data_IF_903105017410
#
_entry.id   IF_903105017410
#
_cell.length_a   1.000
_cell.length_b   1.000
_cell.length_c   1.000
_cell.angle_alpha   90.00
_cell.angle_beta   90.00
_cell.angle_gamma   90.00
#
_symmetry.space_group_name_H-M   'P 1'
#
loop_
_entity.id
_entity.type
_entity.pdbx_description
1 polymer ?
#
# COMPACT_ATOMS: atom_id res chain seq x y z
N UNK A 1 -9.28 10.21 -21.80
CA UNK A 1 -9.33 10.11 -21.12
C UNK A 1 -8.05 9.20 -19.78
N UNK A 2 -8.00 8.38 -20.24
CA UNK A 2 -6.41 8.14 -19.67
C UNK A 2 -5.37 8.71 -19.83
N UNK A 3 -4.92 9.22 -20.42
CA UNK A 3 -4.15 10.60 -20.82
C UNK A 3 -4.19 12.04 -19.64
N UNK A 4 -5.22 12.12 -19.06
CA UNK A 4 -5.28 13.05 -18.25
C UNK A 4 -4.90 12.68 -16.76
N UNK A 5 -5.75 11.44 -16.45
CA UNK A 5 -5.41 10.53 -15.07
C UNK A 5 -3.92 10.29 -15.04
N UNK A 6 -3.08 10.30 -16.19
CA UNK A 6 -1.83 10.12 -15.51
C UNK A 6 -0.94 10.71 -15.40
N UNK A 7 -1.37 12.29 -16.22
CA UNK A 7 -0.80 13.57 -16.27
C UNK A 7 -1.05 13.81 -14.68
N UNK A 8 -2.12 13.65 -14.15
CA UNK A 8 -2.65 14.13 -13.29
C UNK A 8 -1.94 13.62 -12.16
N UNK A 9 -1.45 12.65 -11.55
CA UNK A 9 -1.33 11.62 -10.95
C UNK A 9 0.19 11.67 -10.63
N UNK A 10 1.14 12.45 -11.84
CA UNK A 10 2.35 12.60 -11.80
C UNK A 10 2.20 13.84 -11.29
N UNK A 11 1.65 14.75 -11.79
CA UNK A 11 1.85 15.98 -10.91
C UNK A 11 1.19 15.81 -9.66
N UNK A 12 0.51 15.48 -9.06
CA UNK A 12 0.14 14.73 -7.71
C UNK A 12 2.04 14.51 -7.17
N UNK A 13 2.50 13.42 -7.25
CA UNK A 13 3.20 13.11 -7.28
C UNK A 13 4.84 14.02 -6.80
N UNK A 14 4.69 14.65 -7.69
CA UNK A 14 5.94 16.31 -8.01
C UNK A 14 5.19 17.21 -6.70
N UNK A 15 4.23 17.44 -6.51
CA UNK A 15 3.81 18.48 -5.17
C UNK A 15 3.78 17.52 -3.66
N UNK A 16 3.90 15.94 -4.05
CA UNK A 16 4.56 15.32 -2.77
C UNK A 16 5.92 15.52 -2.39
N UNK A 17 6.39 15.58 -3.24
CA UNK A 17 8.14 15.91 -3.64
C UNK A 17 8.44 16.86 -2.97
N UNK A 18 7.96 17.76 -3.38
CA UNK A 18 7.73 19.53 -3.17
C UNK A 18 7.41 19.64 -1.09
N UNK A 19 6.31 19.09 -1.02
CA UNK A 19 5.92 18.42 0.51
C UNK A 19 6.94 17.58 1.47
N UNK A 20 7.33 16.71 1.08
CA UNK A 20 8.88 16.19 1.50
C UNK A 20 10.15 17.27 1.60
N UNK A 21 9.96 18.36 1.32
CA UNK A 21 11.34 19.17 1.03
C UNK A 21 12.61 18.56 -0.10
N UNK A 22 11.56 17.66 -0.72
CA UNK A 22 12.97 16.86 -2.17
C UNK A 22 13.21 18.13 -3.15
N UNK A 23 13.99 18.03 -3.60
CA UNK A 23 14.77 18.82 -4.61
C UNK A 23 15.42 17.78 -5.45
N UNK A 24 15.79 18.17 -6.91
CA UNK A 24 16.89 18.29 -7.72
C UNK A 24 16.81 16.61 -7.84
N UNK A 25 17.74 15.67 -7.74
CA UNK A 25 17.67 14.32 -7.83
C UNK A 25 17.09 13.40 -6.96
N UNK A 26 17.12 13.87 -5.72
CA UNK A 26 16.30 13.15 -4.42
C UNK A 26 14.39 13.24 -4.87
N UNK A 27 14.01 14.57 -5.51
CA UNK A 27 12.68 14.78 -5.69
C UNK A 27 12.48 13.49 -7.01
N UNK A 28 13.49 13.25 -8.03
CA UNK A 28 13.05 12.43 -9.17
C UNK A 28 13.48 11.14 -8.60
N UNK A 29 14.41 10.85 -7.70
CA UNK A 29 14.16 9.78 -7.45
C UNK A 29 13.12 9.02 -6.74
N UNK A 30 12.23 10.14 -5.72
CA UNK A 30 10.82 9.92 -5.03
C UNK A 30 9.57 9.40 -5.97
N UNK A 31 9.81 10.64 -7.50
CA UNK A 31 9.11 9.98 -8.31
C UNK A 31 8.64 9.02 -9.18
N UNK A 32 10.14 8.31 -8.86
CA UNK A 32 10.35 7.21 -10.07
C UNK A 32 10.11 5.69 -9.00
N UNK A 33 10.68 5.58 -7.66
CA UNK A 33 10.00 5.14 -6.71
C UNK A 33 8.58 4.58 -6.83
N UNK A 34 8.04 5.90 -7.13
CA UNK A 34 6.21 5.51 -7.23
C UNK A 34 5.58 5.37 -8.70
N UNK A 35 6.27 4.89 -9.28
CA UNK A 35 6.43 4.26 -10.95
C UNK A 35 6.24 5.20 -11.63
N UNK A 36 6.57 6.82 -12.05
CA UNK A 36 6.46 7.56 -12.50
C UNK A 36 8.15 8.06 -13.43
N UNK A 37 8.01 7.66 -14.47
CA UNK A 37 8.95 8.32 -15.40
C UNK A 37 8.96 9.89 -15.38
N UNK A 38 10.25 10.64 -15.23
CA UNK A 38 9.89 11.76 -14.89
C UNK A 38 11.59 12.39 -15.03
N UNK A 39 12.01 13.85 -15.92
CA UNK A 39 13.54 14.15 -16.43
C UNK A 39 13.46 15.38 -15.14
N UNK A 40 14.70 15.73 -14.85
CA UNK A 40 14.77 16.98 -14.23
C UNK A 40 13.87 18.15 -15.10
N UNK A 41 14.28 18.42 -16.40
CA UNK A 41 13.68 18.99 -17.37
C UNK A 41 12.06 19.05 -16.97
N UNK A 42 11.50 17.94 -17.31
CA UNK A 42 10.01 17.71 -17.10
C UNK A 42 9.39 18.05 -15.32
N UNK A 43 10.52 17.84 -14.54
CA UNK A 43 10.41 18.40 -13.22
C UNK A 43 9.95 19.62 -12.85
N UNK A 44 10.98 20.49 -13.45
CA UNK A 44 10.70 22.02 -13.91
C UNK A 44 10.06 22.35 -14.24
N UNK A 45 9.36 21.73 -15.26
CA UNK A 45 8.25 22.26 -16.65
C UNK A 45 7.32 22.57 -15.56
N UNK A 46 7.06 20.79 -14.77
CA UNK A 46 5.44 20.95 -13.85
C UNK A 46 5.72 22.18 -12.78
N UNK A 47 6.43 22.17 -12.15
CA UNK A 47 6.80 23.30 -11.31
C UNK A 47 6.41 24.37 -12.00
N UNK A 48 6.94 24.87 -12.69
CA UNK A 48 6.78 26.29 -14.16
C UNK A 48 5.07 26.51 -13.94
N UNK A 49 4.75 25.02 -14.43
CA UNK A 49 2.89 25.33 -14.76
C UNK A 49 2.52 25.71 -13.67
N UNK A 50 2.76 25.15 -12.42
CA UNK A 50 2.11 25.72 -11.22
C UNK A 50 2.24 27.08 -10.42
N UNK A 51 3.06 27.40 -11.55
CA UNK A 51 3.52 28.96 -10.70
C UNK A 51 4.92 29.16 -10.07
N UNK A 52 5.75 27.99 -10.08
CA UNK A 52 6.93 27.66 -9.22
C UNK A 52 6.52 26.63 -8.29
N UNK A 53 7.92 26.44 -7.46
CA UNK A 53 8.44 25.78 -6.24
C UNK A 53 7.91 26.36 -4.88
N UNK A 54 7.97 28.19 -5.31
CA UNK A 54 7.55 28.95 -3.95
C UNK A 54 6.63 29.06 -3.58
N UNK A 55 5.32 28.87 -4.74
CA UNK A 55 3.92 28.66 -4.56
C UNK A 55 3.57 27.83 -3.95
N UNK A 56 3.94 26.43 -4.61
CA UNK A 56 3.28 24.99 -3.58
C UNK A 56 3.70 25.18 -2.90
N UNK A 57 5.16 25.80 -1.82
CA UNK A 57 5.27 25.39 -1.04
C UNK A 57 4.34 26.51 -0.11
N UNK A 58 4.66 27.51 -0.49
CA UNK A 58 3.14 28.69 0.17
C UNK A 58 1.68 27.83 0.39
N UNK A 59 0.95 27.24 -0.47
CA UNK A 59 0.12 26.68 -0.31
C UNK A 59 -0.30 25.31 0.74
N UNK A 60 1.37 24.86 0.48
CA UNK A 60 1.39 24.03 1.46
C UNK A 60 1.24 24.26 2.83
N UNK A 61 2.52 25.74 3.25
CA UNK A 61 2.25 26.12 4.35
C UNK A 61 0.97 26.36 4.55
N UNK A 62 -0.65 26.96 4.07
CA UNK A 62 -1.61 27.26 4.67
C UNK A 62 -2.21 26.01 4.77
N UNK A 63 -2.07 24.64 4.58
CA UNK A 63 -2.44 23.53 5.39
C UNK A 63 -3.32 22.81 4.01
N UNK A 64 -3.59 23.26 2.40
CA UNK A 64 -4.06 22.61 1.43
C UNK A 64 -3.48 21.48 1.03
N UNK A 65 -4.37 20.41 0.85
CA UNK A 65 -4.07 19.25 0.01
C UNK A 65 -3.99 19.18 -0.99
N UNK A 66 -2.71 17.74 -1.73
CA UNK A 66 -2.70 18.41 -2.87
C UNK A 66 -3.28 17.99 -4.03
N UNK A 67 -4.81 17.45 -3.74
CA UNK A 67 -5.93 17.79 -4.69
C UNK A 67 -6.30 19.21 -4.86
N UNK A 68 -6.71 20.05 -3.53
CA UNK A 68 -6.63 21.64 -3.50
C UNK A 68 -5.73 22.85 -4.52
N UNK A 69 -4.70 22.16 -3.82
CA UNK A 69 -3.10 22.55 -4.67
C UNK A 69 -3.48 22.45 -6.32
N UNK A 70 -3.96 21.34 -6.85
CA UNK A 70 -4.11 20.95 -8.56
C UNK A 70 -5.10 21.97 -8.48
N UNK A 71 -6.37 22.26 -7.83
CA UNK A 71 -7.64 22.71 -8.53
C UNK A 71 -7.08 24.26 -8.25
N UNK A 72 -6.34 24.58 -7.53
CA UNK A 72 -5.99 25.91 -7.62
C UNK A 72 -4.98 26.44 -8.84
N UNK A 73 -3.83 25.63 -9.01
CA UNK A 73 -3.17 25.75 -10.01
C UNK A 73 -3.80 25.11 -11.80
N UNK A 74 -4.56 24.57 -11.85
CA UNK A 74 -5.56 24.36 -12.97
C UNK A 74 -7.06 24.07 -12.98
N UNK A 75 -7.27 25.38 -12.80
CA UNK A 75 -9.21 25.49 -12.38
C UNK A 75 -9.81 24.91 -13.57
N UNK A 76 -9.72 24.56 -14.53
CA UNK A 76 -9.94 23.93 -15.91
C UNK A 76 -10.33 22.38 -15.87
N UNK A 77 -9.74 21.71 -15.15
CA UNK A 77 -9.47 20.33 -14.92
C UNK A 77 -10.77 19.99 -13.95
N UNK A 78 -11.29 19.46 -14.64
CA UNK A 78 -12.46 18.85 -13.66
C UNK A 78 -11.37 17.70 -12.96
N UNK A 79 -11.96 18.10 -11.00
CA UNK A 79 -11.11 17.13 -10.08
C UNK A 79 -12.35 16.87 -9.08
N UNK A 80 -13.91 17.03 -9.83
CA UNK A 80 -14.88 16.51 -8.95
C UNK A 80 -14.90 15.50 -8.92
N UNK A 81 -14.61 14.42 -9.41
CA UNK A 81 -14.45 13.24 -9.13
C UNK A 81 -13.22 12.59 -8.32
N UNK A 82 -12.42 13.04 -7.34
CA UNK A 82 -11.36 12.85 -6.64
C UNK A 82 -11.74 13.35 -4.93
N UNK A 83 -13.07 14.61 -5.16
CA UNK A 83 -13.61 14.60 -3.57
C UNK A 83 -14.17 13.69 -3.21
N UNK A 84 -13.62 12.72 -2.39
CA UNK A 84 -14.12 11.62 -1.67
C UNK A 84 -15.21 12.41 -0.87
N UNK A 85 -16.20 11.68 -1.64
CA UNK A 85 -17.72 11.98 -0.53
C UNK A 85 -17.17 11.71 0.47
N UNK A 86 -17.66 12.66 1.84
CA UNK A 86 -17.47 12.53 3.27
C UNK A 86 -17.96 10.87 3.27
N UNK A 87 -17.52 10.25 4.32
CA UNK A 87 -18.44 8.61 4.12
C UNK A 87 -19.63 9.16 4.77
N UNK A 88 -20.53 8.16 4.12
CA UNK A 88 -22.25 8.34 4.99
C UNK A 88 -21.52 7.79 6.67
N UNK A 89 -22.53 8.30 7.23
CA UNK A 89 -22.83 7.80 8.82
C UNK A 89 -22.74 6.32 8.70
N UNK A 90 -23.70 5.83 7.74
CA UNK A 90 -24.03 4.59 7.71
C UNK A 90 -22.50 3.74 6.84
N UNK A 91 -21.30 4.38 6.09
CA UNK A 91 -20.52 3.95 5.98
C UNK A 91 -19.61 3.75 7.39
N UNK A 92 -19.79 4.54 8.25
CA UNK A 92 -18.75 4.32 9.45
C UNK A 92 -19.57 3.71 10.44
N UNK A 93 -20.00 2.58 10.09
CA UNK A 93 -20.70 1.48 11.58
C UNK A 93 -21.65 0.46 10.00
N UNK A 94 -21.44 0.03 8.65
CA UNK A 94 -21.55 -0.83 7.67
C UNK A 94 -20.50 -1.45 7.62
N UNK A 95 -20.50 -2.78 8.16
CA UNK A 95 -19.42 -4.00 8.62
C UNK A 95 -19.30 -4.51 7.22
N UNK A 96 -19.22 -3.69 6.41
CA UNK A 96 -19.13 -5.00 5.15
C UNK A 96 -17.90 -4.36 4.40
N UNK A 97 -17.37 -3.50 4.35
CA UNK A 97 -15.42 -3.33 4.14
C UNK A 97 -14.45 -3.51 4.70
N UNK A 98 -15.04 -4.17 5.99
CA UNK A 98 -13.67 -4.55 7.28
C UNK A 98 -13.30 -5.77 6.39
N UNK A 99 -13.32 -6.03 5.78
CA UNK A 99 -12.27 -6.94 5.21
C UNK A 99 -11.10 -6.89 4.81
N UNK A 100 -10.36 -5.82 4.73
CA UNK A 100 -9.02 -5.64 4.82
C UNK A 100 -7.86 -4.01 5.25
N UNK A 101 -8.61 -3.47 6.11
CA UNK A 101 -7.61 -2.24 6.69
C UNK A 101 -7.98 -2.04 7.86
N UNK A 102 -8.17 -2.87 9.17
CA UNK A 102 -7.85 -2.92 10.50
C UNK A 102 -6.72 -2.97 10.73
N UNK A 103 -5.92 -1.48 10.41
CA UNK A 103 -4.74 -1.23 11.21
C UNK A 103 -5.26 -1.23 12.92
N UNK A 104 -4.50 -2.16 13.48
CA UNK A 104 -4.75 -2.58 14.96
C UNK A 104 -5.00 -1.40 15.83
N UNK A 105 -5.58 -0.98 16.45
CA UNK A 105 -5.32 -0.27 18.33
C UNK A 105 -3.82 -0.58 18.01
N UNK A 106 -2.40 0.40 18.71
CA UNK A 106 -1.57 0.16 19.26
C UNK A 106 -1.77 -0.98 20.43
N UNK A 107 -1.98 -1.95 20.91
CA UNK A 107 -2.22 -3.01 21.88
C UNK A 107 -2.76 -3.97 22.16
N UNK A 108 -4.00 -4.66 20.95
CA UNK A 108 -4.84 -5.41 20.89
C UNK A 108 -4.48 -6.34 19.57
N UNK A 109 -3.43 -6.24 18.65
CA UNK A 109 -2.83 -6.87 17.61
C UNK A 109 -1.36 -7.21 18.16
N UNK A 110 -0.95 -7.30 19.32
CA UNK A 110 0.11 -8.11 19.28
C UNK A 110 -0.11 -9.46 19.06
N UNK A 111 1.32 -10.11 18.34
CA UNK A 111 0.80 -11.61 18.68
C UNK A 111 0.94 -12.20 19.84
N UNK A 112 0.03 -13.19 20.31
CA UNK A 112 0.16 -13.50 21.74
C UNK A 112 1.54 -14.14 21.89
N UNK A 113 1.90 -14.67 20.87
CA UNK A 113 3.36 -15.08 20.96
C UNK A 113 4.92 -14.91 19.46
N UNK A 114 5.64 -14.31 19.33
CA UNK A 114 6.26 -14.26 18.55
C UNK A 114 6.52 -14.93 17.28
N UNK A 115 6.05 -14.52 15.80
CA UNK A 115 5.82 -15.15 14.60
C UNK A 115 6.73 -15.39 14.25
N UNK A 116 7.80 -16.50 13.83
CA UNK A 116 9.00 -16.58 13.05
C UNK A 116 8.48 -16.59 11.47
N UNK A 117 9.02 -15.54 10.06
CA UNK A 117 8.96 -16.43 9.40
C UNK A 117 10.00 -17.57 8.55
N UNK A 118 9.31 -18.67 8.10
CA UNK A 118 10.30 -20.10 8.45
C UNK A 118 9.73 -19.88 6.68
N UNK A 119 11.12 -20.34 5.88
CA UNK A 119 11.41 -20.75 4.54
C UNK A 119 11.45 -22.22 4.49
N UNK A 120 10.70 -22.78 3.59
CA UNK A 120 10.86 -24.56 3.43
C UNK A 120 10.91 -24.63 1.88
N UNK A 121 11.73 -25.32 1.30
CA UNK A 121 11.73 -26.03 0.18
C UNK A 121 10.82 -26.88 0.12
N UNK A 122 10.13 -27.20 -0.79
CA UNK A 122 9.53 -28.02 -1.50
C UNK A 122 10.09 -28.69 -2.73
N UNK A 123 9.49 -29.65 -3.03
CA UNK A 123 9.31 -30.59 -4.81
C UNK A 123 8.44 -29.23 -5.48
N UNK A 124 8.26 -29.32 -6.51
CA UNK A 124 8.35 -28.46 -7.60
C UNK A 124 6.63 -28.74 -7.77
N UNK A 125 6.74 -30.21 -7.80
CA UNK A 125 5.11 -30.86 -8.26
C UNK A 125 4.40 -30.36 -7.08
N UNK A 126 4.63 -30.73 -5.72
CA UNK A 126 4.01 -30.32 -4.72
C UNK A 126 3.67 -28.89 -4.54
N UNK A 127 4.43 -27.83 -4.60
CA UNK A 127 4.05 -26.42 -4.81
C UNK A 127 3.02 -26.28 -5.88
N UNK A 128 3.16 -26.48 -7.21
CA UNK A 128 2.14 -26.78 -8.15
C UNK A 128 0.87 -27.43 -7.49
N UNK A 129 0.72 -28.16 -7.24
CA UNK A 129 -0.54 -29.33 -6.37
C UNK A 129 -1.01 -27.91 -5.38
N UNK A 130 -0.48 -27.71 -4.49
CA UNK A 130 -0.98 -26.56 -3.41
C UNK A 130 -1.57 -25.53 -4.28
N UNK A 131 -0.82 -24.80 -5.51
CA UNK A 131 -1.54 -23.83 -5.89
C UNK A 131 -2.41 -24.21 -7.06
N UNK A 132 -2.95 -25.14 -7.35
CA UNK A 132 -3.91 -25.77 -8.00
C UNK A 132 -5.11 -25.76 -6.96
N UNK A 133 -4.85 -26.18 -5.76
CA UNK A 133 -5.82 -26.81 -4.75
C UNK A 133 -6.51 -25.10 -4.00
N UNK A 134 -5.13 -24.44 -4.05
CA UNK A 134 -5.68 -22.74 -3.48
C UNK A 134 -7.03 -22.78 -4.38
N UNK A 135 -6.80 -22.23 -5.32
CA UNK A 135 -7.61 -21.64 -6.46
C UNK A 135 -8.99 -21.87 -6.65
N UNK A 136 -9.16 -23.63 -6.38
CA UNK A 136 -10.33 -24.15 -5.33
C UNK A 136 -10.82 -23.58 -4.45
N UNK A 137 -9.99 -23.76 -3.37
CA UNK A 137 -10.84 -23.06 -2.32
C UNK A 137 -10.64 -21.64 -1.97
N UNK A 138 -10.18 -21.31 -2.84
CA UNK A 138 -10.74 -19.66 -2.93
C UNK A 138 -9.48 -19.12 -1.68
N UNK A 139 -8.37 -19.36 -1.08
CA UNK A 139 -7.91 -19.31 -0.40
C UNK A 139 -6.09 -19.10 -1.02
N UNK A 140 -5.68 -18.14 -0.53
CA UNK A 140 -4.10 -17.73 -0.35
C UNK A 140 -3.09 -19.40 -0.54
N UNK A 141 -2.61 -18.97 -1.01
CA UNK A 141 -1.49 -20.28 -0.68
C UNK A 141 -0.52 -20.55 0.39
N UNK A 142 -0.28 -19.11 0.80
CA UNK A 142 0.24 -19.28 2.29
C UNK A 142 -0.45 -19.82 3.58
N UNK A 143 -1.50 -19.54 3.22
CA UNK A 143 -2.94 -20.00 4.30
C UNK A 143 -3.54 -21.43 4.31
N UNK A 144 -3.49 -21.73 2.97
CA UNK A 144 -3.74 -23.39 2.93
C UNK A 144 -2.67 -24.66 3.28
N UNK A 145 -0.99 -23.65 3.19
CA UNK A 145 0.03 -24.35 3.59
C UNK A 145 -0.09 -24.66 5.19
N UNK A 146 -0.20 -23.27 6.22
CA UNK A 146 -0.73 -22.96 7.57
C UNK A 146 -1.76 -23.96 7.66
N UNK A 147 -2.14 -24.49 7.19
CA UNK A 147 -3.75 -25.29 7.51
C UNK A 147 -3.31 -26.85 7.05
N UNK A 148 -2.88 -26.57 6.31
CA UNK A 148 -1.73 -28.19 6.15
C UNK A 148 -0.84 -28.70 6.86
N UNK A 149 -0.49 -27.87 7.43
CA UNK A 149 1.01 -27.90 8.62
C UNK A 149 -0.05 -28.07 9.62
N UNK A 150 -0.82 -27.09 9.95
CA UNK A 150 -1.91 -27.70 11.36
C UNK A 150 -2.34 -28.47 11.41
N UNK A 151 -2.95 -29.28 10.46
CA UNK A 151 -3.58 -30.63 10.26
C UNK A 151 -1.98 -31.64 10.41
N UNK A 152 -1.39 -31.36 9.81
CA UNK A 152 -0.29 -32.64 10.38
C UNK A 152 0.24 -32.98 11.55
N UNK A 153 0.35 -31.31 11.95
CA UNK A 153 1.27 -31.53 13.23
C UNK A 153 0.26 -31.93 14.57
N UNK A 154 -1.10 -31.58 13.71
CA UNK A 154 -2.08 -32.21 14.92
C UNK A 154 -2.80 -33.89 15.18
N UNK A 155 -1.95 -34.08 13.96
CA UNK A 155 -1.81 -35.66 13.96
C UNK A 155 -0.42 -36.54 14.13
N UNK A 156 0.47 -35.60 14.53
CA UNK A 156 1.73 -36.28 14.97
C UNK A 156 1.42 -36.52 16.48
N UNK A 157 1.71 -38.17 16.59
CA UNK A 157 2.15 -38.85 17.71
C UNK A 157 2.93 -37.66 18.58
N UNK A 158 2.47 -37.25 19.90
CA UNK A 158 3.10 -36.16 20.65
C UNK A 158 4.46 -37.28 20.96
N UNK A 159 5.07 -37.27 20.53
CA UNK A 159 6.34 -38.49 21.32
C UNK A 159 6.97 -37.92 22.44
N UNK A 160 6.78 -37.97 23.80
CA UNK A 160 6.67 -37.56 24.79
C UNK A 160 8.45 -37.26 24.83
N UNK A 161 9.05 -36.54 25.27
CA UNK A 161 10.55 -36.63 25.62
C UNK A 161 11.05 -37.60 26.59
N UNK A 162 12.22 -38.31 26.40
CA UNK A 162 13.35 -38.46 26.61
C UNK A 162 13.05 -39.21 28.23
N UNK A 163 12.76 -40.58 28.81
CA UNK A 163 12.65 -41.41 30.25
C UNK A 163 13.92 -40.69 30.80
N UNK A 164 13.34 -40.18 32.07
CA UNK A 164 13.69 -40.24 33.21
C UNK A 164 15.36 -40.61 33.37
N UNK A 165 15.61 -39.03 33.97
CA UNK A 165 17.25 -39.59 34.51
C UNK A 165 17.22 -41.19 35.41
N UNK A 166 18.63 -41.56 34.85
CA UNK A 166 19.63 -41.85 36.36
C UNK A 166 20.81 -42.13 35.87
#
# INVERSE_FOLDING_TARGET
MAKSKQLRAKRERVIEAVRHGLEGDAALEFIHQNGYALTQSGLARHLRTMGGRGRVQELIAVGKSNVEILQECFPEDDLSELRATPPSQQELFDEDEVVNSMTPFPGTNAPLYATAKLTIRVPAELYEAVRIASRAEGKTQNQLIVDILTWALSRMPESMPESMGQ
#
